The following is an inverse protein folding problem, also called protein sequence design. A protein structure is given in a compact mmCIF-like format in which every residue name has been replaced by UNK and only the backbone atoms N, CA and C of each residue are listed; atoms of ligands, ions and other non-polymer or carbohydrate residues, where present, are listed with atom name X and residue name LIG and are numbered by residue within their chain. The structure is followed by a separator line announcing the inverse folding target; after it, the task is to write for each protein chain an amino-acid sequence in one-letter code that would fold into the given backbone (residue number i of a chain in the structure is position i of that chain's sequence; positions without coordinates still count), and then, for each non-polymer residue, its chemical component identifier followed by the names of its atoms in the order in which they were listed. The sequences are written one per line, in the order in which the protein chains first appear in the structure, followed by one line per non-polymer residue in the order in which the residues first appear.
data_IF_661683583715
#
_entry.id   IF_661683583715
#
_cell.length_a   1.000
_cell.length_b   1.000
_cell.length_c   1.000
_cell.angle_alpha   90.00
_cell.angle_beta   90.00
_cell.angle_gamma   90.00
#
_symmetry.space_group_name_H-M   'P 1'
#
loop_
_entity.id
_entity.type
_entity.pdbx_description
1 polymer ?
#
# COMPACT_ATOMS: atom_id res chain seq x y z
N UNK A 1 -4.73 26.79 -42.65
CA UNK A 1 -3.68 26.14 -41.88
C UNK A 1 -3.64 26.32 -40.45
N UNK A 2 -4.83 25.74 -39.68
CA UNK A 2 -4.52 25.98 -38.44
C UNK A 2 -3.80 24.84 -37.42
N UNK A 3 -2.74 25.48 -36.54
CA UNK A 3 -1.75 24.85 -35.69
C UNK A 3 -2.39 24.20 -34.86
N UNK A 4 -2.87 22.66 -35.09
CA UNK A 4 -3.48 22.34 -33.71
C UNK A 4 -2.53 22.47 -32.41
N UNK A 5 -2.51 23.20 -31.44
CA UNK A 5 -2.33 22.83 -30.07
C UNK A 5 -1.83 21.67 -29.88
N UNK A 6 -1.35 20.64 -30.01
CA UNK A 6 -1.17 19.21 -29.04
C UNK A 6 -0.52 19.80 -27.84
N UNK A 7 -1.55 20.18 -26.97
CA UNK A 7 -1.40 20.41 -25.37
C UNK A 7 -0.25 19.37 -25.03
N UNK A 8 1.05 19.73 -24.66
CA UNK A 8 2.38 18.80 -24.34
C UNK A 8 2.06 19.15 -22.67
N UNK A 9 1.55 17.65 -21.51
CA UNK A 9 1.80 17.75 -20.56
C UNK A 9 0.60 18.28 -19.53
N UNK A 10 -0.04 17.29 -19.25
CA UNK A 10 -0.77 16.66 -17.82
C UNK A 10 -0.57 15.47 -18.24
N UNK A 11 0.42 14.36 -17.55
CA UNK A 11 0.97 13.00 -17.19
C UNK A 11 -0.06 13.23 -15.78
N UNK A 12 -1.40 13.38 -15.93
CA UNK A 12 -2.48 12.74 -15.03
C UNK A 12 -2.15 11.13 -15.00
N UNK A 13 -0.86 10.73 -13.83
CA UNK A 13 -0.69 9.26 -13.62
C UNK A 13 -1.70 8.80 -13.23
N UNK A 14 -2.22 7.88 -13.54
CA UNK A 14 -3.43 6.76 -13.34
C UNK A 14 -3.40 6.35 -12.25
N UNK A 15 -4.22 6.15 -10.83
CA UNK A 15 -4.54 6.11 -9.69
C UNK A 15 -3.48 4.98 -9.60
N UNK A 16 -3.99 3.14 -10.21
CA UNK A 16 -3.52 2.59 -11.00
C UNK A 16 -2.16 2.57 -10.70
N UNK A 17 -1.82 2.76 -10.96
CA UNK A 17 -0.09 3.12 -11.43
C UNK A 17 0.90 3.58 -10.35
N UNK A 18 -0.12 4.66 -9.23
CA UNK A 18 0.32 4.90 -7.97
C UNK A 18 0.49 4.34 -7.19
N UNK A 19 -0.77 3.04 -7.25
CA UNK A 19 -0.41 2.63 -6.02
C UNK A 19 0.41 1.10 -6.57
N UNK A 20 0.46 0.51 -7.67
CA UNK A 20 1.44 -0.03 -8.31
C UNK A 20 2.55 0.24 -7.93
N UNK A 21 3.53 1.19 -7.89
CA UNK A 21 4.68 1.96 -7.47
C UNK A 21 4.66 1.74 -5.97
N UNK A 22 3.61 1.93 -5.17
CA UNK A 22 3.67 2.00 -3.85
C UNK A 22 3.88 0.19 -3.40
N UNK A 23 2.84 -0.46 -4.20
CA UNK A 23 3.30 -1.92 -4.37
C UNK A 23 4.92 -2.42 -4.49
N UNK A 24 5.37 -1.88 -5.67
CA UNK A 24 6.21 -2.41 -6.15
C UNK A 24 7.51 -2.00 -5.10
N UNK A 25 7.55 -0.80 -4.58
CA UNK A 25 8.15 -0.47 -3.24
C UNK A 25 8.27 -0.86 -1.95
N UNK A 26 6.75 -1.85 -1.37
CA UNK A 26 6.45 -2.33 -0.35
C UNK A 26 7.33 -4.01 -1.21
N UNK A 27 7.20 -4.15 -1.76
CA UNK A 27 7.99 -5.37 -2.34
C UNK A 27 9.81 -5.49 -2.44
N UNK A 28 10.13 -4.53 -2.96
CA UNK A 28 11.49 -4.13 -2.68
C UNK A 28 11.97 -4.39 -1.77
N UNK A 29 11.07 -3.26 -0.67
CA UNK A 29 11.73 -3.16 0.89
C UNK A 29 11.57 -4.51 1.40
N UNK A 30 10.74 -5.81 1.14
CA UNK A 30 10.59 -6.48 1.60
C UNK A 30 11.28 -7.67 1.28
N UNK A 31 12.04 -8.00 -0.21
CA UNK A 31 13.55 -8.38 -0.73
C UNK A 31 14.71 -7.91 -0.09
N UNK A 32 14.36 -6.41 0.26
CA UNK A 32 15.92 -5.89 0.74
C UNK A 32 16.00 -6.59 2.14
N UNK A 33 14.84 -6.66 2.59
CA UNK A 33 14.49 -7.52 4.14
C UNK A 33 15.31 -8.40 3.85
N UNK A 34 14.70 -9.73 3.41
CA UNK A 34 15.40 -10.81 3.52
C UNK A 34 16.65 -10.80 3.17
N UNK A 35 17.12 -9.78 2.16
CA UNK A 35 18.92 -10.19 1.75
C UNK A 35 19.88 -10.10 2.59
N UNK A 36 19.18 -8.86 4.00
CA UNK A 36 20.09 -8.22 4.85
C UNK A 36 19.98 -9.71 5.51
N UNK A 37 18.83 -9.98 5.94
CA UNK A 37 18.30 -11.55 6.63
C UNK A 37 19.52 -12.48 6.13
N UNK A 38 19.56 -12.76 4.99
CA UNK A 38 20.75 -14.29 4.74
C UNK A 38 21.98 -13.95 4.36
N UNK A 39 22.35 -12.11 4.91
CA UNK A 39 23.84 -11.89 4.89
C UNK A 39 24.66 -12.78 6.27
N UNK A 40 23.72 -13.00 7.05
CA UNK A 40 24.09 -13.13 8.27
C UNK A 40 25.01 -12.06 9.29
N UNK A 41 25.02 -11.35 9.01
CA UNK A 41 25.90 -9.80 9.74
C UNK A 41 24.99 -10.22 10.87
N UNK A 42 26.28 -9.50 11.81
CA UNK A 42 26.79 -9.89 13.51
C UNK A 42 25.77 -8.19 13.37
N UNK A 43 24.52 -8.59 13.84
CA UNK A 43 23.49 -7.00 14.04
C UNK A 43 23.75 -6.90 14.89
N UNK A 44 23.72 -5.62 15.58
CA UNK A 44 23.43 -5.32 17.36
C UNK A 44 21.84 -5.64 17.84
N UNK A 45 21.66 -5.63 18.67
CA UNK A 45 20.05 -6.30 19.16
C UNK A 45 19.10 -5.78 18.27
N UNK A 46 18.69 -4.51 18.20
CA UNK A 46 18.05 -3.54 17.61
C UNK A 46 18.10 -3.70 15.98
N UNK A 47 19.20 -3.92 15.38
CA UNK A 47 19.36 -4.31 14.14
C UNK A 47 18.79 -5.91 13.85
N UNK A 48 19.09 -6.80 14.75
CA UNK A 48 18.30 -8.18 14.67
C UNK A 48 16.79 -7.93 14.95
N UNK A 49 16.64 -7.28 15.85
CA UNK A 49 14.99 -7.38 16.15
C UNK A 49 13.89 -6.38 14.83
N UNK A 50 14.93 -5.67 14.64
CA UNK A 50 14.00 -4.97 13.04
C UNK A 50 14.13 -5.82 12.08
N UNK A 51 15.17 -6.61 11.57
CA UNK A 51 14.94 -7.51 10.40
C UNK A 51 14.54 -8.74 10.97
N UNK A 52 13.85 -9.24 11.95
CA UNK A 52 13.26 -9.63 12.24
C UNK A 52 11.79 -9.49 12.19
N UNK A 53 11.24 -8.21 12.32
CA UNK A 53 9.47 -7.53 12.59
C UNK A 53 9.57 -7.33 10.97
N UNK A 54 10.48 -6.53 10.38
CA UNK A 54 10.26 -5.79 9.19
C UNK A 54 9.70 -6.43 7.56
N UNK A 55 10.12 -8.01 7.65
CA UNK A 55 9.57 -8.37 6.81
C UNK A 55 7.87 -8.57 6.89
N UNK A 56 7.41 -8.94 7.72
CA UNK A 56 5.74 -8.78 7.67
C UNK A 56 5.04 -7.24 7.75
N UNK A 57 6.01 -6.16 8.67
CA UNK A 57 5.51 -4.81 8.17
C UNK A 57 5.70 -4.40 6.55
N UNK A 58 6.72 -5.19 5.84
CA UNK A 58 6.72 -4.46 4.58
C UNK A 58 5.83 -5.31 3.73
N UNK A 59 5.70 -6.91 3.98
CA UNK A 59 4.77 -7.53 3.27
C UNK A 59 2.87 -6.92 3.69
N UNK A 60 2.63 -6.35 4.86
CA UNK A 60 1.34 -6.02 4.78
C UNK A 60 1.21 -4.36 3.71
N UNK A 61 1.96 -3.49 3.69
CA UNK A 61 2.10 -2.26 2.93
C UNK A 61 1.90 -3.05 1.73
N UNK A 62 3.07 -4.10 0.91
CA UNK A 62 2.88 -4.24 -0.49
C UNK A 62 1.42 -4.90 -0.73
N UNK A 63 1.38 -6.16 -0.08
CA UNK A 63 -0.22 -6.81 -0.26
C UNK A 63 -1.28 -5.88 -0.55
N UNK A 64 -1.26 -5.02 0.31
CA UNK A 64 -2.38 -4.01 0.55
C UNK A 64 -2.51 -3.19 -1.10
N UNK A 65 -1.50 -2.50 -1.42
CA UNK A 65 -1.26 -1.70 -2.83
C UNK A 65 -0.93 -2.43 -4.24
N UNK A 66 -0.37 -3.73 -3.92
CA UNK A 66 -0.65 -4.37 -5.59
C UNK A 66 -1.74 -5.25 -5.65
N UNK A 67 -2.76 -5.76 -4.16
CA UNK A 67 -4.00 -6.00 -4.75
C UNK A 67 -4.29 -5.07 -4.79
N UNK A 68 -4.91 -3.95 -4.15
CA UNK A 68 -5.42 -2.64 -4.79
C UNK A 68 -5.27 -1.99 -6.09
N UNK A 69 -4.09 -2.47 -6.64
CA UNK A 69 -3.42 -1.99 -7.97
C UNK A 69 -4.18 -2.59 -8.62
N UNK A 70 -4.37 -3.88 -8.93
CA UNK A 70 -4.66 -4.55 -9.70
C UNK A 70 -6.23 -4.94 -9.96
N UNK A 71 -6.59 -4.46 -9.04
CA UNK A 71 -8.10 -4.11 -8.64
C UNK A 71 -8.58 -2.48 -8.98
N UNK A 72 -7.81 -1.65 -9.67
CA UNK A 72 -8.09 -0.66 -9.58
C UNK A 72 -7.34 -0.10 -11.29
N UNK A 73 -6.63 -1.19 -11.64
CA UNK A 73 -6.55 -1.29 -13.18
C UNK A 73 -7.26 -1.74 -14.20
N UNK A 74 -8.39 -2.44 -13.79
CA UNK A 74 -9.89 -3.26 -13.99
C UNK A 74 -11.09 -2.02 -13.93
N UNK A 75 -10.54 -1.15 -13.35
CA UNK A 75 -11.60 0.07 -13.24
C UNK A 75 -11.10 1.48 -13.65
N UNK A 76 -11.71 1.87 -14.57
CA UNK A 76 -11.35 3.01 -15.74
C UNK A 76 -12.14 4.26 -14.88
N UNK A 77 -13.39 4.11 -14.58
CA UNK A 77 -13.82 5.68 -13.32
C UNK A 77 -14.49 4.56 -12.20
N UNK A 78 -13.70 5.00 -10.90
CA UNK A 78 -14.19 5.04 -9.92
C UNK A 78 -14.22 5.76 -9.00
N UNK A 79 -14.97 5.69 -7.76
CA UNK A 79 -15.04 7.15 -6.79
C UNK A 79 -14.31 6.68 -6.10
N UNK A 80 -14.04 7.93 -5.01
CA UNK A 80 -12.94 7.48 -4.14
C UNK A 80 -13.58 6.61 -2.92
N UNK A 81 -14.37 6.80 -2.89
CA UNK A 81 -15.15 6.04 -1.85
C UNK A 81 -14.78 4.43 -1.83
N UNK A 82 -15.30 4.44 -2.94
CA UNK A 82 -15.30 2.63 -3.48
C UNK A 82 -13.93 2.49 -3.34
N UNK A 83 -12.78 3.32 -4.01
CA UNK A 83 -11.48 2.95 -3.61
C UNK A 83 -10.80 2.75 -2.37
N UNK A 84 -11.47 3.57 -1.39
CA UNK A 84 -11.60 3.50 -0.07
C UNK A 84 -12.12 1.81 0.86
N UNK A 85 -13.43 1.65 0.11
CA UNK A 85 -13.29 0.91 0.57
C UNK A 85 -13.10 -0.77 0.26
N UNK A 86 -12.64 -0.60 -0.83
CA UNK A 86 -11.75 -1.53 -1.98
C UNK A 86 -9.84 -1.46 -1.09
N UNK A 87 -9.59 -0.54 -0.66
CA UNK A 87 -8.58 -0.41 0.40
C UNK A 87 -8.95 -1.23 1.21
N UNK A 88 -9.85 -1.02 2.14
CA UNK A 88 -10.71 -1.44 3.49
C UNK A 88 -9.96 -3.18 3.50
N UNK A 89 -10.75 -3.44 2.04
CA UNK A 89 -10.83 -5.06 2.20
C UNK A 89 -9.45 -5.96 1.81
N UNK A 90 -8.62 -4.87 1.19
CA UNK A 90 -7.18 -5.66 1.02
C UNK A 90 -6.40 -5.31 2.29
N UNK A 91 -6.52 -4.50 2.79
CA UNK A 91 -6.00 -4.01 4.60
C UNK A 91 -6.31 -5.26 5.12
N UNK A 92 -7.74 -5.85 5.25
CA UNK A 92 -8.11 -6.98 6.07
C UNK A 92 -7.74 -8.29 5.52
N UNK A 93 -7.71 -8.60 4.47
CA UNK A 93 -7.14 -9.44 3.55
C UNK A 93 -5.72 -9.68 4.50
N UNK A 94 -5.21 -9.26 3.55
CA UNK A 94 -3.28 -8.68 4.25
C UNK A 94 -3.24 -8.61 5.84
N UNK A 95 -3.84 -7.95 6.76
CA UNK A 95 -4.22 -8.22 8.12
C UNK A 95 -4.56 -9.96 8.31
N UNK A 96 -5.64 -10.79 7.87
CA UNK A 96 -6.01 -12.12 8.58
C UNK A 96 -5.07 -12.81 7.75
N UNK A 97 -4.57 -12.59 6.31
CA UNK A 97 -3.62 -13.35 5.79
C UNK A 97 -2.22 -13.74 6.84
N UNK A 98 -1.26 -12.36 7.54
CA UNK A 98 -0.55 -12.77 8.20
C UNK A 98 -0.48 -12.89 9.50
N UNK A 99 -1.66 -12.25 10.36
CA UNK A 99 -2.27 -12.52 11.35
C UNK A 99 -2.39 -14.17 11.86
N UNK A 100 -3.18 -14.61 10.60
CA UNK A 100 -3.88 -16.02 10.09
C UNK A 100 -2.50 -16.70 10.17
N UNK A 101 -1.63 -16.38 9.38
CA UNK A 101 0.25 -17.14 9.20
C UNK A 101 0.57 -17.21 10.38
N UNK A 102 0.65 -16.11 11.33
CA UNK A 102 1.65 -16.32 12.60
C UNK A 102 0.60 -17.46 13.07
N UNK A 103 -0.28 -17.25 13.62
CA UNK A 103 -0.95 -18.37 14.38
C UNK A 103 -0.71 -19.94 13.87
N UNK A 104 -0.90 -20.10 12.29
CA UNK A 104 -0.66 -21.57 11.76
C UNK A 104 0.86 -21.78 12.33
N UNK A 105 1.68 -20.74 12.19
CA UNK A 105 2.73 -21.20 13.35
C UNK A 105 3.30 -21.88 14.39
N UNK A 106 2.21 -21.51 15.34
CA UNK A 106 1.96 -22.44 16.53
C UNK A 106 1.93 -23.74 16.34
N UNK A 107 1.27 -24.11 15.54
CA UNK A 107 0.94 -25.48 14.83
C UNK A 107 2.38 -26.16 15.16
N UNK A 108 3.13 -25.26 14.09
CA UNK A 108 4.59 -25.98 13.56
C UNK A 108 5.54 -26.04 14.64
N UNK A 109 6.17 -27.14 14.95
CA UNK A 109 7.59 -27.36 15.65
C UNK A 109 8.84 -27.15 15.18
N UNK A 110 8.70 -26.43 13.88
CA UNK A 110 9.99 -25.59 13.43
C UNK A 110 9.48 -23.91 13.45
N UNK A 111 8.68 -23.66 13.49
CA UNK A 111 8.54 -22.00 13.41
C UNK A 111 7.82 -21.36 15.02
N UNK A 112 8.31 -20.33 15.06
CA UNK A 112 8.35 -19.62 16.53
C UNK A 112 7.18 -18.59 16.33
N UNK A 113 6.10 -18.65 16.99
CA UNK A 113 5.30 -17.54 17.31
C UNK A 113 5.54 -16.21 17.81
N UNK A 114 5.59 -15.20 16.86
CA UNK A 114 5.96 -14.05 17.52
C UNK A 114 5.37 -13.01 17.33
N UNK A 115 4.88 -12.00 18.80
CA UNK A 115 3.57 -11.09 19.31
C UNK A 115 3.85 -10.21 18.46
N UNK A 116 5.59 -10.01 18.42
CA UNK A 116 6.10 -8.59 17.32
C UNK A 116 5.57 -8.29 16.24
N UNK A 117 5.99 -9.85 15.11
CA UNK A 117 5.26 -9.69 14.05
C UNK A 117 3.56 -9.91 13.55
N UNK A 118 3.07 -9.98 14.65
CA UNK A 118 1.58 -9.01 14.93
C UNK A 118 1.62 -8.20 15.06
N UNK A 119 2.06 -7.18 15.80
CA UNK A 119 2.38 -5.73 15.74
C UNK A 119 2.61 -5.21 14.71
N UNK A 120 3.96 -5.85 14.03
CA UNK A 120 4.85 -5.03 12.84
C UNK A 120 3.87 -5.23 11.22
N UNK A 121 2.55 -6.15 11.84
CA UNK A 121 1.79 -6.28 10.41
C UNK A 121 0.61 -4.93 10.90
N UNK A 122 0.31 -4.87 12.39
CA UNK A 122 -0.47 -3.70 12.71
C UNK A 122 -0.20 -2.84 12.28
N UNK A 123 1.20 -2.30 12.38
CA UNK A 123 2.08 -1.20 11.53
C UNK A 123 2.09 -0.77 10.81
N UNK A 124 2.18 -2.14 9.82
CA UNK A 124 2.18 -2.22 8.19
C UNK A 124 1.06 -1.55 7.63
N UNK A 125 -0.22 -2.14 8.35
CA UNK A 125 -1.20 -2.02 7.61
C UNK A 125 -1.66 -0.25 8.31
N UNK A 126 -1.28 0.30 9.14
CA UNK A 126 -1.86 1.33 9.44
C UNK A 126 -1.03 2.40 8.69
N UNK A 127 0.51 1.97 8.57
CA UNK A 127 1.75 2.68 7.15
C UNK A 127 0.59 2.99 5.90
N UNK A 128 -0.07 1.71 5.55
CA UNK A 128 -0.50 1.66 4.02
C UNK A 128 -1.72 2.23 4.77
N UNK A 129 -2.53 2.49 5.57
CA UNK A 129 -3.63 3.02 5.65
C UNK A 129 -3.18 5.01 5.52
N UNK A 130 -2.18 5.26 5.75
CA UNK A 130 -1.34 6.92 5.45
C UNK A 130 -1.03 6.81 4.12
N UNK A 131 -0.50 6.03 3.72
CA UNK A 131 0.42 6.02 2.12
C UNK A 131 -1.20 6.32 1.23
N UNK A 132 -2.50 5.22 1.90
CA UNK A 132 -3.27 5.42 0.97
C UNK A 132 -4.06 7.05 1.10
N UNK A 133 -4.02 7.89 2.16
CA UNK A 133 -4.72 9.04 2.06
C UNK A 133 -4.31 10.12 1.61
N UNK A 134 -2.48 10.15 1.82
CA UNK A 134 -1.88 10.79 0.94
C UNK A 134 -1.52 10.80 -0.61
N UNK A 135 -1.83 9.35 -1.15
CA UNK A 135 -1.58 9.33 -2.86
C UNK A 135 -2.99 9.18 -3.33
N UNK A 136 -4.01 8.98 -2.19
CA UNK A 136 -5.61 9.55 -2.84
C UNK A 136 -5.87 10.61 -2.49
N UNK A 137 -6.08 11.37 -4.19
CA UNK A 137 -7.08 12.68 -4.06
C UNK A 137 -8.20 12.68 -3.12
N UNK A 138 -8.15 13.64 -2.33
CA UNK A 138 -9.36 14.52 -1.48
C UNK A 138 -10.42 14.43 -3.04
N UNK A 139 -11.84 14.41 -2.88
CA UNK A 139 -12.59 14.98 -3.75
C UNK A 139 -13.55 16.42 -3.08
N UNK A 140 -12.17 17.00 -3.57
CA UNK A 140 -12.81 18.75 -2.97
C UNK A 140 -12.14 19.33 -4.71
N UNK A 141 -13.49 19.47 -5.41
CA UNK A 141 -13.58 20.90 -6.67
C UNK A 141 -14.48 20.19 -6.84
N UNK A 142 -16.03 20.26 -6.73
CA UNK A 142 -17.46 20.63 -7.51
C UNK A 142 -18.42 21.49 -7.05
N UNK A 143 -17.95 22.94 -6.14
CA UNK A 143 -18.99 23.53 -6.01
C UNK A 143 -18.57 24.87 -6.85
N UNK A 144 -17.19 25.28 -7.18
CA UNK A 144 -16.89 26.83 -7.82
C UNK A 144 -17.54 26.98 -8.83
N UNK A 145 -18.37 26.30 -9.75
CA UNK A 145 -18.60 26.69 -11.47
C UNK A 145 -19.97 27.16 -11.26
N UNK A 146 -21.49 26.38 -10.23
CA UNK A 146 -22.23 26.46 -10.40
C UNK A 146 -22.68 28.20 -9.60
N UNK A 147 -21.39 28.44 -9.22
CA UNK A 147 -21.59 29.66 -8.46
C UNK A 147 -21.65 31.02 -9.06
N UNK A 148 -20.56 30.75 -10.87
CA UNK A 148 -20.42 31.52 -11.34
C UNK A 148 -21.40 31.75 -12.91
N UNK A 149 -22.33 30.83 -12.83
CA UNK A 149 -23.08 30.78 -14.03
C UNK A 149 -24.57 31.58 -13.30
N UNK A 150 -24.91 31.46 -11.83
CA UNK A 150 -26.01 31.43 -11.22
C UNK A 150 -25.96 33.25 -11.38
N UNK A 151 -24.57 33.93 -11.40
CA UNK A 151 -24.06 35.26 -10.67
C UNK A 151 -24.42 35.94 -12.64
N UNK A 152 -24.32 35.38 -13.51
CA UNK A 152 -24.32 36.89 -15.05
C UNK A 152 -25.91 36.04 -15.44
#
# INVERSE_FOLDING_TARGET
MVIKDQGFGRWRVQLSTLYGLVGIGGLMLLSGVHWIRDQSMALEPIGAYLVGVAPNFAAAIAICFVVLSIWASQRRHTTVESMRNRFLACAALSGFGLIGWELFQRTSRRLVFDLHDMLATLIGIGTAALIFFIVTPKTTERNDIEGQDAAR
#
